data_IF_287090783997
#
_entry.id   IF_287090783997
#
_cell.length_a   1.000
_cell.length_b   1.000
_cell.length_c   1.000
_cell.angle_alpha   90.00
_cell.angle_beta   90.00
_cell.angle_gamma   90.00
#
_symmetry.space_group_name_H-M   'P 1'
#
loop_
_entity.id
_entity.type
_entity.pdbx_description
1 polymer ?
#
# COMPACT_ATOMS: atom_id res chain seq x y z
N UNK A 1 -78.57 18.17 -11.06
CA UNK A 1 -77.28 18.01 -10.13
C UNK A 1 -76.43 17.20 -10.78
N UNK A 2 -75.62 17.17 -11.64
CA UNK A 2 -74.62 15.98 -12.95
C UNK A 2 -73.86 15.53 -11.86
N UNK A 3 -73.80 14.42 -11.85
CA UNK A 3 -72.91 13.21 -10.88
C UNK A 3 -71.34 14.07 -11.16
N UNK A 4 -70.12 13.83 -10.32
CA UNK A 4 -69.26 14.23 -10.76
C UNK A 4 -68.52 13.37 -11.52
N UNK A 5 -67.34 13.20 -12.53
CA UNK A 5 -66.65 12.13 -13.17
C UNK A 5 -65.41 12.18 -12.17
N UNK A 6 -65.23 10.72 -11.87
CA UNK A 6 -64.28 10.42 -11.01
C UNK A 6 -62.88 9.90 -12.19
N UNK A 7 -61.97 11.05 -12.21
CA UNK A 7 -60.48 10.44 -13.20
C UNK A 7 -59.89 9.51 -12.40
N UNK A 8 -59.43 8.46 -12.56
CA UNK A 8 -58.95 7.15 -11.88
C UNK A 8 -57.21 8.04 -12.28
N UNK A 9 -56.31 7.33 -11.42
CA UNK A 9 -55.18 7.82 -11.49
C UNK A 9 -54.36 7.36 -12.26
N UNK A 10 -53.24 7.77 -12.71
CA UNK A 10 -52.54 7.25 -13.84
C UNK A 10 -51.62 6.23 -13.30
N UNK A 11 -51.43 5.15 -13.85
CA UNK A 11 -50.77 3.96 -13.79
C UNK A 11 -49.48 4.25 -13.77
N UNK A 12 -48.77 3.84 -12.54
CA UNK A 12 -47.46 3.79 -11.75
C UNK A 12 -46.83 2.97 -13.00
N UNK A 13 -45.91 3.46 -13.89
CA UNK A 13 -44.82 2.17 -14.80
C UNK A 13 -43.80 2.30 -13.31
N UNK A 14 -43.58 0.83 -13.44
CA UNK A 14 -42.20 0.17 -12.38
C UNK A 14 -41.03 0.76 -12.94
N UNK A 15 -40.53 0.85 -12.35
CA UNK A 15 -38.67 1.32 -12.99
C UNK A 15 -38.37 0.46 -14.09
N UNK A 16 -37.87 0.08 -15.12
CA UNK A 16 -37.19 -0.65 -15.37
C UNK A 16 -36.41 -1.92 -14.50
N UNK A 17 -36.24 -2.68 -14.00
CA UNK A 17 -34.75 -3.46 -13.95
C UNK A 17 -33.71 -4.06 -14.49
N UNK A 18 -32.82 -2.70 -14.16
CA UNK A 18 -31.48 -3.52 -14.66
C UNK A 18 -30.84 -4.56 -13.66
N UNK A 19 -30.46 -5.92 -15.19
CA UNK A 19 -29.46 -6.78 -14.85
C UNK A 19 -28.49 -6.65 -13.66
N UNK A 20 -28.32 -6.85 -12.31
CA UNK A 20 -27.07 -7.36 -11.77
C UNK A 20 -26.60 -7.65 -12.10
N UNK A 21 -25.73 -7.53 -12.99
CA UNK A 21 -24.08 -8.18 -13.33
C UNK A 21 -23.63 -8.50 -11.87
N UNK A 22 -23.78 -9.24 -11.18
CA UNK A 22 -22.85 -9.34 -9.79
C UNK A 22 -20.98 -9.59 -11.00
N UNK A 23 -20.05 -8.72 -10.83
CA UNK A 23 -19.26 -8.86 -11.43
C UNK A 23 -18.49 -10.12 -10.70
N UNK A 24 -18.21 -11.29 -11.41
CA UNK A 24 -17.53 -12.17 -10.90
C UNK A 24 -16.16 -11.73 -10.52
N UNK A 25 -15.29 -11.64 -9.11
CA UNK A 25 -13.93 -11.15 -9.25
C UNK A 25 -13.71 -12.59 -9.45
N UNK A 26 -12.53 -12.78 -10.29
CA UNK A 26 -11.62 -13.69 -11.03
C UNK A 26 -10.98 -13.90 -9.63
N UNK A 27 -11.40 -15.53 -9.64
CA UNK A 27 -10.60 -16.38 -8.28
C UNK A 27 -8.77 -16.23 -8.33
N UNK A 28 -8.21 -15.00 -7.94
CA UNK A 28 -7.02 -15.25 -7.92
C UNK A 28 -6.15 -16.66 -8.24
N UNK A 29 -5.63 -16.20 -9.36
CA UNK A 29 -4.71 -17.11 -9.74
C UNK A 29 -4.09 -18.24 -8.98
N UNK A 30 -3.64 -19.34 -8.73
CA UNK A 30 -2.75 -19.57 -7.41
C UNK A 30 -1.52 -19.11 -7.29
N UNK A 31 -0.85 -18.37 -6.77
CA UNK A 31 0.34 -17.86 -6.23
C UNK A 31 1.17 -19.13 -6.10
N UNK A 32 2.41 -19.16 -7.10
CA UNK A 32 2.80 -20.02 -7.05
C UNK A 32 4.57 -19.81 -6.32
N UNK A 33 5.22 -20.79 -5.36
CA UNK A 33 6.76 -20.65 -4.82
C UNK A 33 8.18 -19.66 -5.90
N UNK A 34 8.66 -19.42 -5.42
CA UNK A 34 8.90 -18.58 -4.26
C UNK A 34 7.37 -17.34 -4.96
N UNK A 35 7.09 -16.76 -4.05
CA UNK A 35 5.96 -15.02 -3.62
C UNK A 35 7.27 -14.62 -4.08
N UNK A 36 6.71 -13.27 -5.18
CA UNK A 36 7.76 -12.83 -4.98
C UNK A 36 6.97 -11.00 -4.61
N UNK A 37 7.82 -10.77 -3.81
CA UNK A 37 7.41 -9.24 -2.85
C UNK A 37 7.65 -7.96 -3.21
N UNK A 38 7.39 -6.63 -3.64
CA UNK A 38 8.07 -5.89 -4.26
C UNK A 38 7.50 -4.77 -3.13
N UNK A 39 8.83 -3.95 -2.46
CA UNK A 39 8.42 -2.76 -1.00
C UNK A 39 8.15 -1.84 -2.28
N UNK A 40 7.22 -0.84 -2.18
CA UNK A 40 6.90 0.52 -2.67
C UNK A 40 6.57 1.40 -1.41
N UNK A 41 7.27 3.01 -1.65
CA UNK A 41 7.51 3.66 -0.71
C UNK A 41 8.06 4.41 -0.81
N UNK A 42 8.61 5.35 0.24
CA UNK A 42 9.29 6.58 0.46
C UNK A 42 10.95 6.10 0.98
N UNK A 43 11.39 7.13 1.78
CA UNK A 43 12.35 6.82 2.67
C UNK A 43 12.20 5.61 3.90
N UNK A 44 10.72 5.79 4.29
CA UNK A 44 10.92 4.47 5.47
C UNK A 44 11.17 3.24 4.51
N UNK A 45 10.39 3.22 3.56
CA UNK A 45 10.41 1.63 2.73
C UNK A 45 12.19 1.62 2.27
N UNK A 46 12.61 2.74 1.60
CA UNK A 46 14.12 2.86 1.25
C UNK A 46 15.41 2.43 2.59
N UNK A 47 14.77 3.06 3.38
CA UNK A 47 16.11 3.02 4.74
C UNK A 47 17.03 3.88 4.82
N UNK A 48 16.74 4.51 6.01
CA UNK A 48 18.05 5.96 5.86
C UNK A 48 18.78 5.91 6.81
N UNK A 49 20.08 6.25 7.19
CA UNK A 49 21.24 6.51 7.84
C UNK A 49 21.54 5.00 8.49
N UNK A 50 21.89 4.40 7.93
CA UNK A 50 22.14 2.87 8.28
C UNK A 50 21.28 1.78 8.83
N UNK A 51 19.73 2.71 8.65
CA UNK A 51 18.73 1.43 9.07
C UNK A 51 18.52 0.87 7.49
N UNK A 52 17.86 -0.79 7.84
CA UNK A 52 17.39 -1.74 6.54
C UNK A 52 15.94 -1.50 6.31
N UNK A 53 15.11 -0.85 6.58
CA UNK A 53 14.28 -0.53 7.06
C UNK A 53 13.11 -1.79 7.58
N UNK A 54 12.09 -1.54 7.25
CA UNK A 54 10.74 -2.92 8.06
C UNK A 54 11.15 -4.16 6.87
N UNK A 55 11.95 -4.11 5.61
CA UNK A 55 12.03 -5.13 4.75
C UNK A 55 13.27 -6.27 5.53
N UNK A 56 13.97 -5.66 6.38
CA UNK A 56 14.55 -6.67 7.08
C UNK A 56 14.48 -7.75 8.19
N UNK A 57 13.47 -7.13 8.99
CA UNK A 57 12.65 -7.62 10.22
C UNK A 57 11.71 -8.74 9.37
N UNK A 58 10.97 -8.34 8.27
CA UNK A 58 10.17 -8.91 7.40
C UNK A 58 10.70 -10.16 7.25
N UNK A 59 11.87 -9.81 6.29
CA UNK A 59 12.40 -11.15 5.39
C UNK A 59 12.51 -12.15 6.46
N UNK A 60 13.25 -11.79 8.03
CA UNK A 60 13.85 -12.67 8.84
C UNK A 60 12.23 -13.35 9.57
N UNK A 61 11.27 -12.82 9.29
CA UNK A 61 9.57 -13.69 10.16
C UNK A 61 9.58 -14.29 8.96
N UNK A 62 9.57 -13.99 7.49
CA UNK A 62 9.24 -14.71 6.09
C UNK A 62 10.05 -16.34 6.75
N UNK A 63 11.32 -16.02 6.40
CA UNK A 63 12.50 -17.08 6.54
C UNK A 63 12.12 -18.19 7.89
N UNK A 64 11.96 -17.38 9.10
CA UNK A 64 11.95 -18.15 9.94
C UNK A 64 10.10 -19.08 10.15
N UNK A 65 9.33 -18.16 9.19
CA UNK A 65 7.92 -18.71 9.23
C UNK A 65 8.09 -20.44 8.07
N UNK A 66 9.33 -20.30 7.34
CA UNK A 66 10.09 -21.26 6.48
C UNK A 66 8.92 -20.91 5.01
N UNK A 67 8.28 -19.82 4.71
CA UNK A 67 7.66 -19.12 3.85
C UNK A 67 9.14 -19.12 1.99
N UNK A 68 8.64 -19.69 1.28
CA UNK A 68 9.62 -19.60 0.20
C UNK A 68 8.94 -18.44 -0.80
N UNK A 69 9.75 -17.38 -0.35
CA UNK A 69 9.96 -15.89 -0.99
C UNK A 69 11.06 -15.28 -1.55
N UNK A 70 10.68 -14.63 -2.44
CA UNK A 70 11.85 -13.72 -2.70
C UNK A 70 11.70 -12.13 -3.11
N UNK A 71 12.05 -10.90 -2.56
CA UNK A 71 12.03 -9.57 -2.82
C UNK A 71 12.22 -9.53 -4.12
N UNK A 72 11.95 -8.08 -4.86
CA UNK A 72 12.15 -7.45 -6.23
C UNK A 72 11.74 -6.25 -6.51
N UNK A 73 12.60 -5.33 -7.42
CA UNK A 73 12.64 -3.95 -7.54
C UNK A 73 13.69 -3.70 -8.02
N UNK A 74 13.51 -2.34 -9.15
CA UNK A 74 14.94 -1.90 -9.24
C UNK A 74 16.00 -1.05 -8.43
N UNK A 75 15.53 -1.07 -6.96
CA UNK A 75 16.85 -0.17 -6.20
C UNK A 75 17.16 -1.75 -5.36
N UNK A 76 18.77 -1.46 -4.83
CA UNK A 76 19.31 -2.34 -4.07
C UNK A 76 19.91 -1.66 -2.76
N UNK A 77 19.65 -1.78 -1.44
CA UNK A 77 20.69 -0.92 -0.94
C UNK A 77 21.57 -1.98 -0.54
N UNK A 78 22.80 -1.43 -0.26
CA UNK A 78 24.19 -2.10 0.36
C UNK A 78 24.91 -1.20 1.09
N UNK A 79 23.80 -0.34 1.53
CA UNK A 79 24.39 0.39 3.04
C UNK A 79 24.57 -0.51 4.20
N UNK A 80 26.24 -0.72 4.56
CA UNK A 80 26.27 -1.66 5.32
C UNK A 80 25.81 -1.02 7.07
N UNK A 81 25.24 -1.81 7.98
CA UNK A 81 26.20 -3.16 7.95
C UNK A 81 26.47 -4.21 7.90
N UNK A 82 25.31 -4.72 7.03
CA UNK A 82 24.34 -5.90 6.75
C UNK A 82 24.93 -6.80 5.84
N UNK A 83 24.81 -7.62 5.55
CA UNK A 83 24.76 -8.82 4.39
C UNK A 83 23.19 -8.87 3.41
N UNK A 84 22.34 -8.01 4.17
CA UNK A 84 20.89 -8.36 3.96
C UNK A 84 20.47 -7.03 2.69
N UNK A 85 20.94 -7.79 1.40
CA UNK A 85 20.59 -7.17 0.06
C UNK A 85 18.69 -7.45 -0.23
N UNK A 86 18.21 -6.53 -0.31
CA UNK A 86 16.82 -6.72 -0.81
C UNK A 86 16.49 -5.95 -1.92
N UNK A 87 15.92 -6.41 -2.99
CA UNK A 87 15.30 -5.19 -4.10
C UNK A 87 14.61 -4.63 -3.75
N UNK A 88 14.23 -3.51 -4.19
CA UNK A 88 12.53 -2.59 -3.62
C UNK A 88 12.38 -1.69 -4.60
N UNK A 89 11.20 -0.69 -4.27
CA UNK A 89 11.00 0.20 -5.18
C UNK A 89 10.41 1.37 -4.02
N UNK A 90 11.84 1.31 -2.94
CA UNK A 90 11.81 2.26 -2.18
C UNK A 90 12.75 3.78 -2.53
N UNK A 91 12.47 5.02 -2.45
CA UNK A 91 12.88 6.36 -2.90
C UNK A 91 12.99 7.27 -1.93
N UNK A 92 14.15 7.72 -1.35
CA UNK A 92 13.77 8.98 -0.09
C UNK A 92 13.10 10.27 -1.50
N UNK A 93 12.58 11.13 -0.54
CA UNK A 93 11.53 12.12 -0.56
C UNK A 93 10.15 12.17 -1.84
N UNK A 94 10.12 11.14 -2.00
CA UNK A 94 9.06 10.54 -3.04
C UNK A 94 7.66 10.62 -2.37
N UNK A 95 6.88 11.66 -3.24
CA UNK A 95 5.55 10.96 -3.13
C UNK A 95 4.92 10.19 -4.09
N UNK A 96 3.36 10.21 -3.64
CA UNK A 96 2.23 9.06 -4.36
C UNK A 96 2.50 9.56 -5.83
N UNK A 97 2.66 10.97 -6.09
CA UNK A 97 2.21 11.14 -7.60
C UNK A 97 4.07 10.75 -8.37
N UNK A 98 5.24 10.67 -7.79
CA UNK A 98 6.15 10.37 -8.35
C UNK A 98 6.16 8.94 -8.85
N UNK A 99 5.52 8.20 -8.34
CA UNK A 99 4.91 6.88 -8.73
C UNK A 99 4.37 6.43 -9.79
N UNK A 100 3.53 7.76 -10.09
CA UNK A 100 2.57 7.53 -11.53
C UNK A 100 3.41 7.98 -12.16
N UNK A 101 4.29 9.29 -12.51
CA UNK A 101 5.00 9.97 -13.31
C UNK A 101 6.38 9.42 -13.86
N UNK A 102 6.87 8.96 -12.63
CA UNK A 102 8.90 8.82 -13.22
C UNK A 102 9.30 9.90 -12.23
N UNK A 103 10.18 9.49 -11.51
CA UNK A 103 11.01 11.06 -11.30
C UNK A 103 12.97 10.29 -10.88
N UNK A 104 13.50 11.14 -11.76
CA UNK A 104 15.29 11.19 -11.61
C UNK A 104 15.58 12.08 -10.70
N UNK A 105 16.05 11.51 -9.73
CA UNK A 105 17.41 12.22 -9.21
C UNK A 105 18.55 11.60 -8.01
N UNK A 106 18.80 12.41 -7.03
CA UNK A 106 19.66 12.29 -6.20
C UNK A 106 19.13 10.80 -5.44
N UNK A 107 17.41 10.66 -4.99
CA UNK A 107 16.90 9.31 -4.50
C UNK A 107 17.14 8.24 -5.24
N UNK A 108 17.42 8.39 -6.60
CA UNK A 108 17.20 7.13 -7.93
C UNK A 108 16.39 7.25 -8.74
N UNK A 109 16.40 6.25 -9.96
CA UNK A 109 15.59 6.96 -11.08
C UNK A 109 14.58 6.05 -10.88
N UNK A 110 13.23 6.34 -10.40
CA UNK A 110 12.07 5.85 -10.64
C UNK A 110 11.28 6.22 -11.63
N UNK A 111 11.12 5.22 -12.10
CA UNK A 111 10.74 4.70 -13.77
C UNK A 111 8.95 4.62 -13.60
N UNK A 112 8.72 4.88 -12.66
CA UNK A 112 7.23 4.62 -11.60
C UNK A 112 6.37 3.51 -11.91
N UNK A 113 5.13 3.15 -11.04
CA UNK A 113 4.96 1.83 -11.12
C UNK A 113 4.56 0.69 -12.08
N UNK A 114 4.08 1.43 -12.94
CA UNK A 114 3.96 0.84 -14.11
C UNK A 114 5.22 0.28 -14.83
N UNK A 115 6.28 0.85 -15.07
CA UNK A 115 7.35 0.38 -14.97
C UNK A 115 8.02 -0.70 -14.29
N UNK A 116 8.10 -0.53 -13.33
CA UNK A 116 8.21 -1.28 -11.97
C UNK A 116 7.53 -2.93 -11.68
N UNK A 117 5.79 -2.44 -12.26
CA UNK A 117 5.12 -3.84 -12.44
C UNK A 117 5.71 -4.32 -14.02
N UNK A 118 5.59 -3.60 -14.78
CA UNK A 118 6.35 -4.24 -16.05
C UNK A 118 7.48 -5.46 -15.94
N UNK A 119 8.41 -4.80 -15.00
CA UNK A 119 9.84 -5.23 -14.76
C UNK A 119 10.01 -6.54 -13.84
N UNK A 120 9.08 -6.72 -12.82
CA UNK A 120 9.34 -7.55 -11.69
C UNK A 120 8.04 -8.20 -11.37
N UNK A 121 6.90 -8.07 -11.92
CA UNK A 121 5.43 -8.84 -12.25
C UNK A 121 5.11 -9.65 -10.82
N UNK A 122 5.15 -8.80 -9.55
CA UNK A 122 5.13 -9.25 -8.24
C UNK A 122 3.80 -9.80 -7.45
N UNK A 123 3.84 -10.99 -7.06
CA UNK A 123 2.74 -11.42 -6.25
C UNK A 123 2.11 -10.51 -4.93
N UNK A 124 2.96 -10.11 -4.61
CA UNK A 124 2.60 -8.78 -3.72
C UNK A 124 3.28 -7.75 -3.59
N UNK A 125 2.27 -6.40 -3.27
CA UNK A 125 3.21 -5.37 -3.36
C UNK A 125 2.79 -4.69 -1.68
N UNK A 126 3.53 -4.58 -1.30
CA UNK A 126 3.98 -3.72 -0.04
C UNK A 126 4.16 -2.35 -0.27
N UNK A 127 2.74 -1.48 0.00
CA UNK A 127 2.83 -0.17 -0.36
C UNK A 127 2.62 0.97 0.41
N UNK A 128 3.95 1.60 1.04
CA UNK A 128 3.66 2.68 2.37
C UNK A 128 4.42 4.42 1.49
N UNK A 129 3.21 4.61 1.22
CA UNK A 129 3.23 6.28 0.22
C UNK A 129 2.45 7.03 1.35
N UNK A 130 3.09 8.23 1.40
CA UNK A 130 1.93 9.79 1.29
C UNK A 130 2.67 10.28 2.75
N UNK A 131 3.86 10.14 3.42
CA UNK A 131 4.30 10.44 4.62
C UNK A 131 4.80 11.94 3.88
N UNK A 132 5.60 12.30 3.11
CA UNK A 132 5.85 13.09 2.11
C UNK A 132 4.94 13.81 1.65
N UNK A 133 3.97 13.54 1.03
CA UNK A 133 2.70 14.17 0.66
C UNK A 133 1.96 15.06 1.56
N UNK A 134 1.68 14.65 2.66
CA UNK A 134 1.16 14.95 3.96
C UNK A 134 1.97 16.30 4.52
N UNK A 135 3.41 15.53 4.44
CA UNK A 135 4.82 17.07 5.12
C UNK A 135 4.29 17.88 4.54
N UNK A 136 4.55 18.30 3.11
CA UNK A 136 4.34 19.14 2.17
C UNK A 136 2.87 20.06 1.97
N UNK A 137 2.02 19.78 2.26
CA UNK A 137 0.92 19.80 2.66
C UNK A 137 0.04 19.96 1.40
N UNK A 138 0.38 18.56 0.95
CA UNK A 138 -0.58 18.36 -0.41
C UNK A 138 -1.95 17.87 0.38
N UNK A 139 -2.89 17.95 -0.12
CA UNK A 139 -4.59 17.82 -0.33
C UNK A 139 -4.19 16.38 0.24
N UNK A 140 -5.03 15.68 1.33
CA UNK A 140 -5.14 14.22 1.41
C UNK A 140 -5.92 13.62 0.28
N UNK A 141 -6.95 14.33 -0.24
CA UNK A 141 -7.80 13.24 -0.81
C UNK A 141 -7.13 13.26 -2.64
N UNK A 142 -6.23 14.22 -3.29
CA UNK A 142 -5.52 14.19 -3.78
C UNK A 142 -4.33 13.31 -3.74
N UNK A 143 -3.66 12.73 -2.41
CA UNK A 143 -3.15 12.10 -2.29
C UNK A 143 -3.62 10.65 -2.40
N UNK A 144 -5.03 10.52 -1.85
CA UNK A 144 -5.40 9.37 -1.72
C UNK A 144 -5.77 8.64 -3.22
N UNK A 145 -6.16 9.97 -4.34
CA UNK A 145 -6.29 9.36 -5.59
C UNK A 145 -5.05 9.25 -6.11
N UNK A 146 -4.16 9.51 -5.59
CA UNK A 146 -2.87 9.08 -6.25
C UNK A 146 -2.23 7.25 -6.26
N UNK A 147 -2.98 7.55 -4.68
CA UNK A 147 -2.45 5.95 -4.08
C UNK A 147 -3.82 5.00 -5.02
N UNK A 148 -5.08 5.36 -4.89
CA UNK A 148 -6.21 4.69 -6.00
C UNK A 148 -5.51 4.22 -7.44
N UNK A 149 -4.70 4.86 -8.17
CA UNK A 149 -3.93 5.19 -9.41
C UNK A 149 -2.98 4.00 -9.08
N UNK A 150 -2.22 3.83 -7.84
CA UNK A 150 -1.18 2.81 -8.13
C UNK A 150 -1.16 1.91 -7.70
N UNK A 151 -2.84 1.46 -6.88
CA UNK A 151 -3.33 0.33 -6.51
C UNK A 151 -3.78 -0.21 -7.73
N UNK A 152 -4.74 0.65 -8.81
CA UNK A 152 -5.64 0.13 -9.99
C UNK A 152 -4.36 -0.09 -11.21
N UNK A 153 -2.84 0.07 -11.01
CA UNK A 153 -1.81 0.01 -12.11
C UNK A 153 -1.22 -1.21 -11.79
N UNK A 154 -1.32 -1.58 -10.15
CA UNK A 154 -0.88 -3.07 -9.77
C UNK A 154 -1.72 -4.05 -10.66
N UNK A 155 -2.57 -3.56 -10.06
CA UNK A 155 -3.77 -5.08 -10.48
C UNK A 155 -4.45 -4.94 -11.78
N UNK A 156 -3.91 -3.98 -12.76
CA UNK A 156 -4.17 -3.95 -14.28
C UNK A 156 -3.01 -4.82 -14.71
N UNK A 157 -1.88 -4.94 -13.89
CA UNK A 157 -0.55 -5.74 -14.59
C UNK A 157 -0.27 -6.82 -14.12
N UNK A 158 -1.00 -7.13 -12.71
CA UNK A 158 -1.21 -8.64 -12.57
C UNK A 158 -2.53 -8.79 -11.77
N UNK A 159 -3.26 -8.81 -12.05
CA UNK A 159 -4.77 -9.18 -11.55
C UNK A 159 -4.82 -9.88 -10.22
N UNK A 160 -3.94 -11.18 -10.53
CA UNK A 160 -3.44 -11.51 -9.06
C UNK A 160 -3.02 -11.31 -7.74
N UNK A 161 -2.16 -10.06 -7.87
CA UNK A 161 -1.32 -9.85 -7.05
C UNK A 161 -2.40 -9.27 -6.00
N UNK A 162 -1.81 -9.19 -4.71
CA UNK A 162 -2.01 -8.62 -3.40
C UNK A 162 -1.19 -7.30 -3.03
N UNK A 163 -2.17 -6.92 -2.76
CA UNK A 163 -1.75 -5.22 -2.21
C UNK A 163 -2.17 -4.86 -0.65
N UNK A 164 -0.66 -5.17 -0.05
CA UNK A 164 -0.52 -4.73 1.61
C UNK A 164 -0.48 -3.24 1.73
N UNK A 165 -1.68 -2.78 1.57
CA UNK A 165 -1.65 -0.71 1.74
C UNK A 165 -1.47 -0.57 3.22
N UNK A 166 -0.38 -0.02 3.77
CA UNK A 166 -0.37 0.85 5.25
C UNK A 166 -1.25 1.65 5.10
N UNK A 167 -1.62 2.43 6.70
CA UNK A 167 -1.84 3.41 7.01
C UNK A 167 0.06 3.85 7.59
N UNK A 168 0.25 4.76 7.80
CA UNK A 168 1.70 5.95 7.80
C UNK A 168 1.64 5.83 9.26
N UNK A 169 2.97 5.32 9.31
CA UNK A 169 3.55 5.58 10.63
C UNK A 169 3.56 7.13 10.80
N UNK A 170 3.37 6.99 12.64
CA UNK A 170 3.29 8.67 13.21
C UNK A 170 4.52 9.45 12.66
N UNK A 171 4.37 10.69 12.66
CA UNK A 171 5.40 11.48 12.54
C UNK A 171 5.59 12.45 13.73
N UNK A 172 6.30 12.44 14.48
CA UNK A 172 7.12 13.26 15.42
C UNK A 172 7.07 14.60 15.32
N UNK A 173 6.91 15.67 14.29
CA UNK A 173 7.17 16.78 14.13
C UNK A 173 6.11 17.69 13.99
N UNK A 174 6.38 19.23 13.54
CA UNK A 174 5.27 19.74 13.16
C UNK A 174 3.93 19.23 12.00
N UNK A 175 4.76 18.60 11.33
CA UNK A 175 3.78 18.11 10.23
C UNK A 175 2.69 16.79 11.34
N UNK A 176 2.88 16.68 12.14
CA UNK A 176 2.21 15.12 12.75
C UNK A 176 0.38 14.84 12.59
N UNK A 177 -0.13 16.26 12.62
CA UNK A 177 -1.38 15.91 12.52
C UNK A 177 -1.93 15.55 11.11
N UNK A 178 -1.06 16.10 10.15
CA UNK A 178 -1.50 15.99 8.52
C UNK A 178 -1.30 14.69 8.48
N UNK A 179 0.15 14.05 8.36
CA UNK A 179 0.32 12.53 8.64
C UNK A 179 -0.70 11.93 8.94
N UNK A 180 -0.84 11.90 10.45
CA UNK A 180 -1.96 11.27 11.15
C UNK A 180 -3.56 11.31 10.17
N UNK A 181 -3.91 12.87 9.86
CA UNK A 181 -5.13 12.71 8.95
C UNK A 181 -5.28 11.81 7.40
N UNK A 182 -3.92 12.27 7.46
CA UNK A 182 -4.02 11.16 6.03
C UNK A 182 -3.93 9.75 6.24
N UNK A 183 -3.12 9.46 6.74
CA UNK A 183 -3.53 7.80 7.29
C UNK A 183 -5.02 7.75 7.83
N UNK A 184 -5.72 7.89 8.27
CA UNK A 184 -7.24 8.14 8.93
C UNK A 184 -7.88 7.82 7.29
N UNK A 185 -7.65 8.61 5.90
CA UNK A 185 -8.42 8.58 5.14
C UNK A 185 -7.75 7.51 4.06
N UNK A 186 -6.31 7.17 4.06
CA UNK A 186 -5.95 5.68 3.71
C UNK A 186 -6.70 4.55 4.09
N UNK A 187 -7.07 4.55 5.15
CA UNK A 187 -8.07 3.88 6.00
C UNK A 187 -9.18 3.45 5.39
N UNK A 188 -9.89 4.67 5.52
CA UNK A 188 -11.33 5.19 4.80
C UNK A 188 -11.50 4.47 3.63
N UNK A 189 -10.29 5.22 2.63
CA UNK A 189 -10.52 4.65 0.86
C UNK A 189 -10.22 3.02 1.33
N UNK A 190 -9.41 2.46 1.99
CA UNK A 190 -9.49 0.98 1.91
C UNK A 190 -10.33 0.18 1.72
N UNK A 191 -11.29 1.05 3.53
CA UNK A 191 -12.22 -0.03 3.58
C UNK A 191 -13.72 0.21 2.85
N UNK A 192 -13.56 0.90 1.77
CA UNK A 192 -14.71 1.88 0.94
C UNK A 192 -14.28 0.87 -0.13
N UNK A 193 -13.11 0.62 -1.02
CA UNK A 193 -12.70 -0.09 -1.90
C UNK A 193 -13.27 -1.64 -1.99
N UNK A 194 -13.53 -2.15 -1.24
CA UNK A 194 -14.49 -3.42 -1.06
C UNK A 194 -13.85 -4.88 -1.86
N UNK A 195 -12.39 -4.56 -1.83
CA UNK A 195 -11.28 -5.40 -3.17
C UNK A 195 -10.63 -6.18 -2.39
N UNK A 196 -10.73 -7.47 -1.93
CA UNK A 196 -10.05 -8.34 -1.39
C UNK A 196 -8.66 -8.77 -1.48
N UNK A 197 -8.29 -8.30 -2.52
CA UNK A 197 -6.61 -8.56 -3.11
C UNK A 197 -5.67 -7.19 -2.45
N UNK A 198 -6.73 -5.74 -2.08
CA UNK A 198 -6.07 -4.75 -1.36
C UNK A 198 -6.55 -4.82 0.20
N UNK A 199 -5.32 -5.25 0.94
CA UNK A 199 -5.41 -5.56 2.23
C UNK A 199 -4.76 -4.58 3.08
N UNK A 200 -5.65 -3.96 3.87
CA UNK A 200 -4.78 -2.42 5.30
C UNK A 200 -4.04 -3.36 6.40
N UNK A 201 -3.23 -2.72 6.31
CA UNK A 201 -1.61 -2.85 7.25
C UNK A 201 -1.86 -1.80 8.08
N UNK A 202 -2.20 -1.96 9.56
CA UNK A 202 -2.32 -1.17 10.78
C UNK A 202 -0.74 -1.29 11.16
N UNK A 203 -0.11 -0.19 10.94
CA UNK A 203 1.05 -0.21 11.14
C UNK A 203 1.69 0.91 12.17
N UNK A 204 0.53 1.75 12.00
CA UNK A 204 0.36 3.01 13.47
C UNK A 204 0.14 2.59 14.54
N UNK A 205 -0.94 1.59 15.01
CA UNK A 205 -1.13 0.97 16.44
C UNK A 205 0.06 0.28 17.32
N UNK A 206 -0.11 1.07 17.98
CA UNK A 206 1.15 0.74 19.42
C UNK A 206 2.33 1.41 18.83
N UNK A 207 2.42 2.41 17.91
CA UNK A 207 3.49 2.91 17.34
C UNK A 207 4.11 4.52 18.19
N UNK A 208 4.63 4.36 18.90
CA UNK A 208 5.56 5.47 19.84
C UNK A 208 6.99 6.39 19.72
N UNK A 209 6.85 7.37 19.75
CA UNK A 209 8.07 8.18 19.70
C UNK A 209 9.38 7.53 20.04
N UNK A 210 9.31 6.29 21.12
CA UNK A 210 10.38 5.78 21.32
C UNK A 210 10.98 4.81 20.00
N UNK A 211 10.33 4.19 18.93
CA UNK A 211 10.39 3.29 18.04
C UNK A 211 10.82 4.19 16.79
N UNK A 212 11.36 5.73 16.98
CA UNK A 212 12.11 6.50 15.83
C UNK A 212 13.09 6.92 16.23
N UNK A 213 14.27 7.04 15.30
CA UNK A 213 15.72 7.73 15.18
C UNK A 213 15.46 9.33 15.69
N UNK A 214 16.58 9.68 16.32
CA UNK A 214 16.47 11.82 16.32
C UNK A 214 15.79 12.21 15.75
N UNK A 215 15.50 11.95 14.01
CA UNK A 215 14.49 13.13 13.74
C UNK A 215 12.88 12.84 13.62
N UNK A 216 12.20 12.04 14.74
CA UNK A 216 11.50 11.89 15.16
C UNK A 216 10.10 11.31 13.91
N UNK A 217 10.89 11.01 12.50
CA UNK A 217 10.57 10.79 11.23
C UNK A 217 10.67 9.38 10.78
N UNK A 218 12.02 8.97 10.71
CA UNK A 218 12.43 7.65 10.45
C UNK A 218 12.24 6.26 11.66
N UNK A 219 11.50 5.55 11.78
CA UNK A 219 11.76 4.18 12.23
C UNK A 219 13.19 3.77 13.10
N UNK A 220 13.18 3.39 14.15
CA UNK A 220 14.31 3.08 14.51
C UNK A 220 14.01 1.48 14.59
N UNK A 221 15.55 0.45 14.63
CA UNK A 221 15.48 -1.02 14.00
C UNK A 221 14.20 -1.66 15.08
N UNK A 222 13.55 -1.07 16.01
CA UNK A 222 12.13 -1.88 17.44
C UNK A 222 10.95 -1.02 16.77
N UNK A 223 11.11 0.28 15.98
CA UNK A 223 10.24 0.40 14.47
C UNK A 223 10.01 0.19 13.56
N UNK A 224 11.00 -0.62 13.09
CA UNK A 224 11.25 -1.22 11.74
C UNK A 224 10.80 -3.13 11.89
N UNK A 225 10.85 -3.51 13.17
CA UNK A 225 10.29 -4.62 13.63
C UNK A 225 9.03 -4.32 13.91
N UNK A 226 8.44 -3.47 14.24
CA UNK A 226 6.95 -3.08 14.40
C UNK A 226 6.35 -3.24 13.43
N UNK A 227 7.02 -2.43 12.26
CA UNK A 227 6.32 -2.69 11.01
C UNK A 227 6.23 -3.57 10.65
N UNK A 228 7.27 -4.59 10.67
CA UNK A 228 7.53 -5.84 9.77
C UNK A 228 6.63 -7.00 10.39
N UNK A 229 6.12 -6.92 12.03
CA UNK A 229 5.09 -7.48 12.15
C UNK A 229 3.78 -7.39 12.17
N UNK A 230 3.56 -6.23 11.89
CA UNK A 230 2.08 -5.76 11.39
C UNK A 230 1.86 -6.59 10.01
N UNK A 231 3.43 -6.15 9.13
CA UNK A 231 2.68 -6.77 7.71
C UNK A 231 2.97 -8.19 7.69
N UNK A 232 3.87 -9.02 8.14
CA UNK A 232 3.96 -10.27 8.40
C UNK A 232 2.72 -10.87 8.78
N UNK A 233 1.41 -10.19 9.73
CA UNK A 233 0.49 -10.90 10.21
C UNK A 233 -0.17 -11.23 8.90
N UNK A 234 -0.75 -9.85 8.28
CA UNK A 234 -1.76 -9.26 7.28
C UNK A 234 -1.24 -10.56 5.97
N UNK A 235 0.40 -10.85 5.96
CA UNK A 235 0.50 -11.41 4.90
C UNK A 235 -0.09 -13.16 5.22
N UNK A 236 0.26 -13.46 6.72
CA UNK A 236 0.10 -14.78 6.99
C UNK A 236 -1.66 -15.00 6.88
N UNK A 237 -2.49 -14.25 7.41
CA UNK A 237 -3.72 -14.05 7.27
C UNK A 237 -4.42 -14.09 5.91
N UNK A 238 -3.46 -14.02 4.69
CA UNK A 238 -3.88 -13.19 3.37
C UNK A 238 -3.31 -14.88 3.09
N UNK A 239 -2.57 -15.76 3.87
CA UNK A 239 -2.49 -17.12 2.98
C UNK A 239 -1.56 -17.15 2.32
N UNK A 240 -0.57 -16.03 2.20
CA UNK A 240 0.72 -15.71 0.99
C UNK A 240 1.89 -16.50 1.50
N UNK A 241 1.59 -17.14 2.70
CA UNK A 241 3.39 -17.66 3.22
C UNK A 241 2.94 -18.94 2.47
N UNK A 242 3.61 -19.15 1.25
CA UNK A 242 3.65 -20.75 1.06
C UNK A 242 4.83 -21.47 1.21
N UNK A 243 5.05 -22.98 1.15
CA UNK A 243 5.91 -23.72 2.18
C UNK A 243 6.46 -24.80 0.96
#
# INVERSE_FOLDING_TARGET
>A
MAPADTVAPPDTVAPPEFPTVTPSIPSPAAITAPVTIMAVGDSITHGVRGQQSYRKPMNDLLAQAACDFQFVGSQINTSPPSDFVSPHEGYTVHRADDFLTGRSDKAGDNRGIASAMALSNPDVVILHIGTNDARLGQNNSETVAEIDQIVATVLEHNPSAVVLLSNLVPWYQAEQLAVESLGDEIEAYQAQLNNPQVRLVDVRSGFSVNLMIEDGVHPNPVGEAHMADAYFDVFDDAGLCLK
#
